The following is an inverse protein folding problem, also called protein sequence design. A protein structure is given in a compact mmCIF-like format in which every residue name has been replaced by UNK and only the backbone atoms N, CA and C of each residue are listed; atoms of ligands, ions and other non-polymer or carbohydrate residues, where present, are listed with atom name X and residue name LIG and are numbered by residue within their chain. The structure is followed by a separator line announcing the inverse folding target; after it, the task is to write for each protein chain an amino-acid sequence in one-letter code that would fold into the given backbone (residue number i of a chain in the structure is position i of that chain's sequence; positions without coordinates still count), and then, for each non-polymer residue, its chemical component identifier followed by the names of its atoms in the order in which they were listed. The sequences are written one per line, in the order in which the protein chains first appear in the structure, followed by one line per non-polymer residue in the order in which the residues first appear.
data_IF_540007751884
#
_entry.id   IF_540007751884
#
_cell.length_a   1.000
_cell.length_b   1.000
_cell.length_c   1.000
_cell.angle_alpha   90.00
_cell.angle_beta   90.00
_cell.angle_gamma   90.00
#
_symmetry.space_group_name_H-M   'P 1'
#
loop_
_entity.id
_entity.type
_entity.pdbx_description
1 polymer ?
#
# COMPACT_ATOMS: atom_id res chain seq x y z
N UNK A 1 -3.08 0.30 -20.73
CA UNK A 1 -3.57 -0.32 -19.33
C UNK A 1 -3.62 1.55 -19.18
N UNK A 2 -4.21 1.80 -17.87
CA UNK A 2 -4.26 3.02 -17.28
C UNK A 2 -4.74 3.08 -15.62
N UNK A 3 -4.42 3.95 -14.92
CA UNK A 3 -4.82 3.75 -13.44
C UNK A 3 -5.79 4.22 -13.03
N UNK A 4 -6.37 3.74 -12.01
CA UNK A 4 -7.51 3.68 -11.16
C UNK A 4 -7.70 5.43 -10.39
N UNK A 5 -8.31 6.59 -10.44
CA UNK A 5 -8.37 7.49 -10.03
C UNK A 5 -9.29 7.59 -9.59
N UNK A 6 -10.49 6.44 -9.26
CA UNK A 6 -11.66 6.35 -8.09
C UNK A 6 -11.64 5.11 -7.99
N UNK A 7 -11.03 4.55 -6.99
CA UNK A 7 -11.58 3.36 -5.82
C UNK A 7 -12.41 2.77 -4.75
N UNK A 8 -13.28 2.08 -5.06
CA UNK A 8 -14.18 1.37 -3.99
C UNK A 8 -13.14 1.56 -2.88
N UNK A 9 -11.83 0.38 -3.20
CA UNK A 9 -11.21 -0.08 -2.40
C UNK A 9 -10.21 -0.08 -2.47
N UNK A 10 -8.75 -0.07 -1.60
CA UNK A 10 -7.57 0.14 -1.77
C UNK A 10 -6.85 -0.93 -0.54
N UNK A 11 -5.78 -1.58 -0.98
CA UNK A 11 -4.91 -2.77 -0.01
C UNK A 11 -3.77 -2.29 0.01
N UNK A 12 -3.10 -1.94 1.55
CA UNK A 12 -2.08 -1.35 1.42
C UNK A 12 -1.15 -2.51 2.35
N UNK A 13 -0.44 -3.56 1.57
CA UNK A 13 0.22 -4.91 1.56
C UNK A 13 1.44 -4.58 2.58
N UNK A 14 2.14 -3.32 2.20
CA UNK A 14 3.30 -3.31 3.14
C UNK A 14 3.01 -2.06 4.29
N UNK A 15 2.71 -1.85 5.53
CA UNK A 15 2.43 -0.50 6.21
C UNK A 15 3.27 0.26 6.18
N UNK A 16 4.69 0.34 5.51
CA UNK A 16 5.52 1.32 5.39
C UNK A 16 5.00 1.93 4.13
N UNK A 17 4.34 1.72 3.47
CA UNK A 17 4.08 2.71 2.43
C UNK A 17 2.72 3.82 2.98
N UNK A 18 2.39 3.91 4.33
CA UNK A 18 1.42 4.80 4.57
C UNK A 18 2.40 6.14 4.79
N UNK A 19 3.69 6.04 5.27
CA UNK A 19 4.56 7.15 5.49
C UNK A 19 5.44 7.47 4.08
N UNK A 20 5.05 6.77 2.85
CA UNK A 20 5.78 7.34 1.26
C UNK A 20 5.12 7.76 0.60
N UNK A 21 3.75 7.21 0.39
CA UNK A 21 2.93 6.91 -0.81
C UNK A 21 1.37 7.97 -0.39
N UNK A 22 0.60 8.51 -0.92
CA UNK A 22 -0.81 8.27 -0.64
C UNK A 22 -1.50 7.50 -1.46
N UNK A 23 -1.75 6.44 -0.42
CA UNK A 23 -2.59 5.29 -0.70
C UNK A 23 -4.08 5.80 -0.77
N UNK A 24 -4.24 6.82 0.15
CA UNK A 24 -6.13 7.37 0.26
C UNK A 24 -6.43 7.73 -0.71
N UNK A 25 -5.19 8.79 -1.67
CA UNK A 25 -6.21 9.82 -2.65
C UNK A 25 -7.05 9.09 -3.72
N UNK A 26 -6.88 8.07 -4.16
CA UNK A 26 -8.05 7.79 -5.10
C UNK A 26 -9.55 6.92 -4.24
N UNK A 27 -9.50 6.22 -3.62
CA UNK A 27 -10.45 6.29 -2.66
C UNK A 27 -11.80 7.24 -2.79
N UNK A 28 -12.88 6.66 -3.04
CA UNK A 28 -13.98 7.43 -2.80
C UNK A 28 -14.49 7.31 -1.77
N UNK A 29 -15.43 8.78 -1.65
CA UNK A 29 -16.18 8.68 -0.20
C UNK A 29 -16.91 7.64 0.24
N UNK A 30 -16.99 6.71 1.83
CA UNK A 30 -16.86 5.89 1.34
C UNK A 30 -16.77 4.65 1.00
N UNK A 31 -15.45 4.52 0.65
CA UNK A 31 -14.74 3.74 0.36
C UNK A 31 -14.03 3.04 0.96
N UNK A 32 -13.72 1.63 1.01
CA UNK A 32 -13.13 0.78 2.04
C UNK A 32 -11.31 0.36 1.97
N UNK A 33 -10.47 0.47 2.86
CA UNK A 33 -9.24 0.51 2.78
C UNK A 33 -8.54 -0.45 3.72
N UNK A 34 -7.95 -1.14 3.58
CA UNK A 34 -7.57 -2.83 4.17
C UNK A 34 -5.97 -2.46 4.46
N UNK A 35 -5.44 -1.88 5.70
CA UNK A 35 -4.11 -2.34 5.68
C UNK A 35 -3.26 -3.58 6.60
N UNK A 36 -2.44 -3.90 5.97
CA UNK A 36 -1.48 -4.68 6.40
C UNK A 36 -0.54 -4.95 7.17
N UNK A 37 -1.44 -4.47 8.77
CA UNK A 37 -0.42 -4.48 9.86
C UNK A 37 -1.21 -5.54 11.00
N UNK A 38 -0.51 -5.57 12.70
CA UNK A 38 -1.15 -5.87 13.54
C UNK A 38 -1.32 -4.65 14.32
N UNK A 39 -1.02 -3.51 14.18
CA UNK A 39 -1.54 -2.49 15.03
C UNK A 39 -2.79 -2.29 15.35
N UNK A 40 -2.74 -1.88 16.70
CA UNK A 40 -4.03 -1.58 17.58
C UNK A 40 -4.55 0.12 17.33
N UNK A 41 -5.61 0.70 17.61
CA UNK A 41 -6.05 2.00 17.48
C UNK A 41 -5.27 3.04 18.15
N UNK A 42 -4.34 2.61 19.48
CA UNK A 42 -3.05 3.94 19.58
C UNK A 42 -2.04 4.09 18.69
N UNK A 43 -1.61 2.40 17.75
CA UNK A 43 -0.69 2.19 17.28
C UNK A 43 -0.98 3.43 15.48
N UNK A 44 -1.92 3.08 15.71
CA UNK A 44 -2.43 3.12 14.19
C UNK A 44 -2.76 4.65 14.48
N UNK A 45 -3.09 5.45 15.67
CA UNK A 45 -3.40 7.10 15.58
C UNK A 45 -2.43 7.62 15.81
N UNK A 46 -0.88 6.76 16.31
CA UNK A 46 0.44 7.29 16.37
C UNK A 46 1.05 7.35 14.91
N UNK A 47 0.84 6.61 14.23
CA UNK A 47 1.82 5.77 13.06
C UNK A 47 1.41 6.49 11.46
N UNK A 48 0.00 6.23 11.72
CA UNK A 48 -0.73 7.16 10.07
C UNK A 48 -0.41 8.29 10.19
N UNK A 49 0.20 8.98 9.28
CA UNK A 49 0.68 10.17 9.05
C UNK A 49 -1.09 11.07 9.20
N UNK A 50 -0.79 12.33 9.21
CA UNK A 50 -2.30 13.17 9.74
C UNK A 50 -2.79 13.79 8.33
N UNK A 51 -2.44 13.76 7.20
CA UNK A 51 -3.07 13.86 5.92
C UNK A 51 -3.95 12.48 5.54
N UNK A 52 -3.60 11.66 5.99
CA UNK A 52 -4.17 9.95 5.76
C UNK A 52 -5.20 9.45 6.87
N UNK A 53 -5.16 10.34 7.92
CA UNK A 53 -5.91 10.27 9.05
C UNK A 53 -7.12 11.32 8.60
N UNK A 54 -6.43 12.54 8.29
CA UNK A 54 -7.75 13.63 7.93
C UNK A 54 -8.27 13.12 6.40
N UNK A 55 -7.92 12.60 5.94
CA UNK A 55 -8.83 12.08 4.48
C UNK A 55 -9.48 11.01 4.97
N UNK A 56 -9.15 9.87 5.37
CA UNK A 56 -10.22 8.87 6.39
C UNK A 56 -11.23 9.42 6.78
N UNK A 57 -10.92 9.93 7.58
CA UNK A 57 -12.32 10.92 8.29
C UNK A 57 -13.35 11.55 7.74
N UNK A 58 -12.55 12.05 6.72
CA UNK A 58 -13.45 13.40 6.05
C UNK A 58 -14.23 12.43 4.98
N UNK A 59 -13.68 11.56 4.50
CA UNK A 59 -14.37 10.99 2.99
C UNK A 59 -15.11 9.76 3.78
N UNK A 60 -15.22 9.30 5.17
CA UNK A 60 -15.95 8.38 5.87
C UNK A 60 -15.79 7.15 5.63
N UNK A 61 -14.27 6.89 5.63
CA UNK A 61 -13.42 5.59 4.71
C UNK A 61 -13.44 4.73 5.93
N UNK A 62 -14.15 3.61 5.65
CA UNK A 62 -14.14 2.08 6.40
C UNK A 62 -12.80 1.26 6.27
N UNK A 63 -12.01 1.50 7.65
CA UNK A 63 -10.83 1.34 7.81
C UNK A 63 -10.87 -0.35 8.36
N UNK A 64 -9.81 -1.14 7.77
CA UNK A 64 -9.85 -2.58 8.02
C UNK A 64 -8.06 -2.40 8.24
N UNK A 65 -8.24 -3.49 9.16
CA UNK A 65 -6.45 -3.97 9.31
C UNK A 65 -6.42 -5.70 9.48
N UNK A 66 -5.45 -5.94 9.08
CA UNK A 66 -5.30 -7.34 9.29
C UNK A 66 -3.54 -7.63 9.18
N UNK A 67 -3.46 -8.77 10.02
CA UNK A 67 -2.02 -8.95 10.25
C UNK A 67 -1.50 -10.68 9.46
N UNK A 68 -1.99 -10.00 7.93
CA UNK A 68 -1.36 -11.33 7.37
C UNK A 68 0.17 -12.24 7.23
N UNK A 69 0.92 -11.18 7.77
CA UNK A 69 2.22 -11.27 8.12
C UNK A 69 2.19 -12.55 9.55
N UNK A 70 1.87 -12.26 10.50
CA UNK A 70 1.97 -13.10 11.46
C UNK A 70 0.37 -14.31 11.56
N UNK A 71 -0.41 -14.20 10.58
CA UNK A 71 -1.16 -15.42 9.91
C UNK A 71 -0.60 -16.43 9.41
N UNK A 72 0.10 -15.45 7.87
CA UNK A 72 1.39 -16.28 6.84
C UNK A 72 2.63 -17.44 7.88
N UNK A 73 3.05 -16.68 9.11
CA UNK A 73 3.91 -17.70 9.76
C UNK A 73 2.91 -18.26 10.74
N UNK A 74 2.43 -18.46 11.17
CA UNK A 74 1.69 -19.76 11.97
C UNK A 74 1.56 -20.56 11.30
N UNK A 75 0.52 -20.55 9.95
CA UNK A 75 0.00 -21.94 8.92
C UNK A 75 0.93 -22.42 8.28
N UNK A 76 2.78 -21.93 8.17
CA UNK A 76 3.77 -22.29 7.77
C UNK A 76 3.82 -21.87 6.13
N UNK A 77 3.33 -20.35 5.80
CA UNK A 77 3.33 -19.78 4.43
C UNK A 77 4.44 -18.88 4.60
N UNK A 78 5.27 -19.05 5.91
CA UNK A 78 6.70 -18.20 4.86
C UNK A 78 6.14 -16.77 4.93
N UNK A 79 5.49 -15.82 5.40
CA UNK A 79 5.11 -14.43 5.04
C UNK A 79 4.63 -14.41 3.30
N UNK A 80 3.90 -15.63 2.84
CA UNK A 80 3.38 -15.04 1.65
C UNK A 80 2.19 -14.97 2.18
N UNK A 81 1.71 -13.47 2.00
CA UNK A 81 0.55 -13.19 2.38
C UNK A 81 -0.73 -12.97 1.30
N UNK A 82 -0.41 -13.33 0.30
CA UNK A 82 -1.82 -12.71 -1.06
C UNK A 82 -2.38 -13.55 -1.09
N UNK A 83 -2.43 -14.97 -0.79
CA UNK A 83 -3.92 -15.74 -0.59
C UNK A 83 -4.73 -14.83 0.58
N UNK A 84 -4.21 -14.76 1.67
CA UNK A 84 -4.73 -14.07 2.74
C UNK A 84 -5.06 -12.75 2.78
N UNK A 85 -4.98 -11.84 1.65
CA UNK A 85 -5.14 -10.48 1.40
C UNK A 85 -6.58 -10.79 0.44
N UNK A 86 -6.24 -11.69 -0.78
CA UNK A 86 -6.91 -12.03 -1.70
C UNK A 86 -8.55 -12.32 -0.84
N UNK A 87 -8.20 -12.91 -0.21
CA UNK A 87 -9.43 -13.90 0.58
C UNK A 87 -10.08 -12.39 1.56
N UNK A 88 -9.33 -11.65 2.36
CA UNK A 88 -9.93 -10.50 3.07
C UNK A 88 -10.73 -9.58 1.90
N UNK A 89 -9.88 -9.12 0.90
CA UNK A 89 -10.64 -8.37 -0.63
C UNK A 89 -11.67 -9.15 -0.58
N UNK A 90 -12.02 -10.13 -0.94
CA UNK A 90 -13.47 -10.52 -1.16
C UNK A 90 -14.78 -10.54 -0.21
N UNK A 91 -14.12 -11.03 0.89
CA UNK A 91 -15.08 -10.61 2.11
C UNK A 91 -15.60 -9.51 2.71
N UNK A 92 -14.45 -8.42 2.77
CA UNK A 92 -14.45 -6.95 2.40
C UNK A 92 -15.59 -6.12 1.96
N UNK A 93 -15.25 -6.62 0.62
CA UNK A 93 -16.01 -5.91 -0.56
C UNK A 93 -17.56 -6.42 -1.15
N UNK A 94 -17.66 -8.11 -0.72
CA UNK A 94 -18.60 -8.58 -1.44
C UNK A 94 -19.00 -8.55 -2.44
N UNK A 95 -18.21 -8.30 -3.78
CA UNK A 95 -18.31 -8.21 -4.97
C UNK A 95 -18.96 -9.36 -5.71
N UNK A 96 -18.86 -10.42 -5.22
CA UNK A 96 -19.13 -12.35 -5.28
C UNK A 96 -19.76 -12.76 -3.62
N UNK A 97 -20.68 -13.80 -3.77
CA UNK A 97 -20.66 -13.93 -2.53
C UNK A 97 -19.36 -14.96 -1.42
N UNK A 98 -19.58 -14.62 -0.07
CA UNK A 98 -18.17 -15.11 0.20
C UNK A 98 -18.28 -16.48 0.35
N UNK A 99 -19.33 -17.16 0.37
CA UNK A 99 -19.04 -18.57 0.21
C UNK A 99 -18.54 -19.00 -1.15
N UNK A 100 -19.12 -18.13 -2.03
CA UNK A 100 -18.32 -18.56 -3.63
C UNK A 100 -17.29 -17.83 -3.95
N UNK A 101 -16.77 -17.23 -3.38
CA UNK A 101 -15.64 -16.82 -3.29
C UNK A 101 -14.39 -17.85 -2.58
N UNK A 102 -14.60 -18.24 -1.37
CA UNK A 102 -13.95 -18.98 -0.60
C UNK A 102 -14.13 -20.25 -1.81
N UNK A 103 -14.85 -21.14 -2.21
CA UNK A 103 -15.04 -22.31 -2.82
C UNK A 103 -14.11 -21.97 -4.15
N UNK A 104 -14.25 -20.78 -5.03
CA UNK A 104 -13.74 -20.70 -5.89
C UNK A 104 -11.96 -20.32 -6.02
N UNK A 105 -11.89 -19.69 -4.71
CA UNK A 105 -10.02 -19.68 -4.30
C UNK A 105 -9.66 -20.95 -4.09
N UNK A 106 -10.09 -21.80 -2.73
CA UNK A 106 -10.12 -23.38 -2.57
C UNK A 106 -10.00 -23.92 -3.85
N UNK A 107 -10.84 -23.96 -5.29
CA UNK A 107 -10.47 -24.82 -6.11
C UNK A 107 -9.07 -24.18 -6.89
N UNK A 108 -9.38 -23.23 -6.89
CA UNK A 108 -8.13 -22.34 -7.51
C UNK A 108 -6.59 -22.76 -7.08
N UNK A 109 -6.56 -22.55 -5.56
CA UNK A 109 -5.49 -23.27 -4.44
C UNK A 109 -4.61 -25.29 -4.94
N UNK A 110 -5.80 -25.47 -5.18
CA UNK A 110 -6.00 -26.90 -5.77
C UNK A 110 -5.69 -27.43 -6.95
N UNK A 111 -5.91 -26.68 -7.94
CA UNK A 111 -5.65 -26.36 -9.06
C UNK A 111 -3.77 -26.14 -9.28
N UNK A 112 -3.38 -25.14 -8.43
CA UNK A 112 -2.25 -24.28 -8.65
C UNK A 112 -1.25 -25.09 -7.34
N UNK A 113 -1.49 -26.05 -6.49
CA UNK A 113 -0.40 -26.58 -5.39
C UNK A 113 -1.43 -28.10 -4.99
N UNK A 114 -2.06 -28.42 -5.55
CA UNK A 114 -2.32 -29.86 -5.84
C UNK A 114 -0.89 -30.92 -5.90
N UNK A 115 -0.12 -30.40 -7.38
CA UNK A 115 0.88 -31.08 -7.28
C UNK A 115 2.11 -31.69 -6.61
N UNK A 116 2.40 -30.66 -5.52
CA UNK A 116 2.95 -29.86 -3.94
C UNK A 116 3.03 -30.90 -2.86
N UNK A 117 1.62 -31.40 -2.98
CA UNK A 117 1.17 -32.17 -1.94
C UNK A 117 0.02 -31.90 -1.35
N UNK A 118 -0.51 -32.46 -0.55
CA UNK A 118 -1.82 -32.01 0.10
C UNK A 118 -1.46 -31.23 1.47
N UNK A 119 -0.43 -31.49 2.12
CA UNK A 119 0.23 -30.52 3.23
C UNK A 119 0.14 -28.85 2.58
N UNK A 120 0.31 -28.55 1.57
CA UNK A 120 0.53 -27.36 0.99
C UNK A 120 -0.58 -27.07 0.59
N UNK A 121 -1.83 -27.82 0.25
CA UNK A 121 -3.00 -26.96 -0.22
C UNK A 121 -3.74 -26.48 0.65
N UNK A 122 -3.71 -27.70 1.93
CA UNK A 122 -4.54 -27.90 3.44
C UNK A 122 -3.85 -25.91 4.12
N UNK A 123 -2.40 -26.26 3.64
CA UNK A 123 -2.11 -24.38 4.02
C UNK A 123 -2.55 -23.43 3.43
N UNK A 124 -2.96 -23.24 2.39
CA UNK A 124 -3.35 -22.22 1.38
C UNK A 124 -4.75 -22.39 1.81
N UNK A 125 -5.95 -23.43 1.77
CA UNK A 125 -7.30 -23.62 2.63
C UNK A 125 -7.28 -22.53 3.84
N UNK A 126 -6.46 -22.89 5.09
CA UNK A 126 -6.64 -22.18 6.18
C UNK A 126 -6.14 -20.78 5.53
N UNK A 127 -5.01 -20.63 5.22
CA UNK A 127 -4.78 -18.82 4.44
C UNK A 127 -6.15 -18.59 3.95
N UNK A 128 -7.11 -19.10 3.06
CA UNK A 128 -8.31 -18.35 2.62
C UNK A 128 -9.28 -18.11 3.73
N UNK A 129 -9.77 -18.82 4.60
CA UNK A 129 -10.66 -19.16 6.00
C UNK A 129 -9.66 -18.27 7.09
N UNK A 130 -8.44 -18.02 7.46
CA UNK A 130 -7.93 -17.09 8.16
C UNK A 130 -7.97 -15.58 7.82
N UNK A 131 -8.02 -15.25 5.91
CA UNK A 131 -8.14 -14.11 5.09
C UNK A 131 -9.75 -13.55 5.09
N UNK A 132 -10.35 -14.54 5.34
CA UNK A 132 -12.22 -14.12 5.33
C UNK A 132 -12.35 -13.64 6.63
N UNK A 133 -11.49 -14.25 8.09
CA UNK A 133 -12.40 -14.28 9.30
C UNK A 133 -11.26 -13.35 10.20
N UNK A 134 -9.95 -13.33 9.61
CA UNK A 134 -9.20 -12.73 10.88
C UNK A 134 -9.12 -11.03 10.54
N UNK A 135 -9.27 -10.13 9.52
CA UNK A 135 -9.39 -8.74 9.39
C UNK A 135 -10.54 -8.09 10.70
N UNK A 136 -10.09 -6.98 11.01
CA UNK A 136 -11.14 -6.03 12.11
C UNK A 136 -11.10 -4.55 11.34
N UNK A 137 -12.35 -4.26 11.39
CA UNK A 137 -12.97 -3.30 11.05
C UNK A 137 -12.50 -2.16 11.91
N UNK A 138 -12.13 -1.04 12.12
CA UNK A 138 -11.70 -0.03 13.22
C UNK A 138 -12.48 0.68 13.12
N UNK A 139 -12.99 1.30 14.23
CA UNK A 139 -14.27 2.20 14.56
C UNK A 139 -12.64 3.24 15.06
N UNK A 140 -12.31 4.13 14.16
CA UNK A 140 -11.11 5.07 14.79
C UNK A 140 -12.27 6.18 15.17
N UNK A 141 -11.68 7.45 15.70
CA UNK A 141 -11.95 8.59 16.42
C UNK A 141 -12.16 9.47 15.66
N UNK A 142 -13.15 9.84 14.43
CA UNK A 142 -13.19 10.56 13.28
C UNK A 142 -13.01 12.17 13.37
N UNK A 143 -13.77 12.65 14.66
CA UNK A 143 -13.58 13.85 15.26
C UNK A 143 -12.06 13.95 15.53
N UNK A 144 -11.87 13.42 16.26
CA UNK A 144 -9.94 13.68 16.49
C UNK A 144 -8.84 13.29 14.93
N UNK A 145 -9.17 12.47 14.12
CA UNK A 145 -8.34 12.01 12.89
C UNK A 145 -8.73 13.80 11.76
N UNK A 146 -10.24 13.84 11.96
CA UNK A 146 -10.15 14.77 11.23
C UNK A 146 -9.89 16.42 11.29
N UNK A 147 -9.00 16.70 12.32
CA UNK A 147 -8.26 17.86 13.30
C UNK A 147 -6.82 17.33 13.16
N UNK A 148 -6.05 15.92 12.42
CA UNK A 148 -4.99 15.47 12.98
C UNK A 148 -4.13 16.31 12.16
N UNK A 149 -3.17 16.66 12.54
CA UNK A 149 -2.08 17.76 11.80
C UNK A 149 -0.79 16.70 11.34
N UNK A 150 0.27 16.96 10.11
CA UNK A 150 1.04 16.40 9.59
C UNK A 150 0.40 15.83 8.23
N UNK A 151 1.62 15.45 7.68
CA UNK A 151 1.21 15.00 6.16
C UNK A 151 2.52 13.49 6.26
N UNK A 152 2.44 13.24 5.01
CA UNK A 152 3.33 12.36 4.11
C UNK A 152 4.25 13.05 4.26
N UNK A 153 5.66 12.64 4.72
CA UNK A 153 7.18 13.38 4.35
C UNK A 153 7.42 13.21 3.09
N UNK A 154 7.69 14.78 2.63
CA UNK A 154 8.06 14.46 1.57
C UNK A 154 9.97 14.86 1.36
N UNK A 155 10.72 13.84 0.96
CA UNK A 155 11.94 14.11 0.84
C UNK A 155 12.54 15.67 -0.41
N UNK A 156 13.78 16.24 1.06
CA UNK A 156 14.69 17.34 0.37
C UNK A 156 15.68 16.96 -0.12
N UNK A 157 16.38 16.64 -0.86
CA UNK A 157 17.92 16.75 -1.51
C UNK A 157 18.34 17.90 -1.18
N UNK A 158 19.24 17.69 -0.49
CA UNK A 158 20.71 18.69 -0.19
C UNK A 158 22.23 18.29 -1.10
N UNK A 159 22.58 19.36 -1.44
CA UNK A 159 24.21 19.37 -1.72
C UNK A 159 24.47 20.44 -2.66
N UNK A 160 25.94 20.69 -3.18
CA UNK A 160 26.54 21.81 -3.58
C UNK A 160 26.50 21.88 -5.51
N UNK A 161 26.21 20.42 -5.35
CA UNK A 161 25.76 20.54 -7.18
C UNK A 161 24.54 21.28 -6.99
N UNK A 162 24.00 21.95 -7.48
CA UNK A 162 22.71 23.21 -7.56
C UNK A 162 22.68 22.09 -8.77
N UNK A 163 22.71 21.93 -10.42
CA UNK A 163 21.96 21.07 -11.09
C UNK A 163 21.52 19.85 -10.74
N UNK A 164 21.53 19.10 -9.97
CA UNK A 164 21.70 17.84 -9.25
C UNK A 164 20.35 17.59 -8.19
N UNK A 165 20.56 18.48 -7.61
CA UNK A 165 19.58 18.84 -6.33
C UNK A 165 18.32 19.80 -7.00
N UNK A 166 18.39 20.43 -7.74
CA UNK A 166 17.24 21.41 -8.37
C UNK A 166 16.55 19.90 -9.63
N UNK A 167 17.63 18.72 -9.86
CA UNK A 167 17.01 17.70 -10.73
C UNK A 167 15.97 16.64 -9.69
N UNK A 168 16.47 16.52 -8.71
CA UNK A 168 16.28 15.47 -7.54
C UNK A 168 14.99 15.91 -7.16
N UNK A 169 14.66 17.46 -6.65
CA UNK A 169 13.80 17.65 -5.95
C UNK A 169 12.37 18.26 -7.25
N UNK A 170 12.96 19.05 -8.54
CA UNK A 170 11.81 18.89 -9.19
C UNK A 170 11.29 17.62 -9.61
N UNK A 171 12.18 16.37 -10.42
CA UNK A 171 11.46 15.12 -10.93
C UNK A 171 11.68 14.26 -10.27
N UNK A 172 12.98 13.77 -9.72
CA UNK A 172 13.01 12.62 -8.87
C UNK A 172 12.07 12.27 -7.73
N UNK A 173 12.62 13.10 -7.16
CA UNK A 173 11.37 13.40 -5.53
C UNK A 173 10.11 13.17 -6.00
N UNK A 174 9.33 13.90 -6.79
CA UNK A 174 7.19 13.74 -7.19
C UNK A 174 7.77 12.22 -7.90
N UNK A 175 8.16 11.54 -8.76
CA UNK A 175 8.08 10.81 -9.49
C UNK A 175 8.25 9.42 -8.43
N UNK A 176 9.27 9.38 -7.38
CA UNK A 176 9.11 7.97 -6.60
C UNK A 176 8.41 8.55 -5.54
N UNK A 177 7.82 9.36 -5.43
CA UNK A 177 6.33 9.70 -4.39
C UNK A 177 5.53 9.42 -5.06
N UNK A 178 5.10 9.04 -6.57
CA UNK A 178 4.34 8.75 -7.97
C UNK A 178 3.03 9.92 -7.68
N UNK A 179 3.62 10.85 -7.75
CA UNK A 179 3.23 12.08 -8.07
C UNK A 179 3.92 12.48 -9.41
N UNK A 180 4.36 11.78 -10.66
CA UNK A 180 5.01 12.11 -11.71
C UNK A 180 3.75 12.63 -12.42
N UNK A 181 2.42 12.18 -12.87
CA UNK A 181 1.78 12.63 -13.77
C UNK A 181 1.34 14.01 -13.48
N UNK A 182 1.13 14.62 -12.35
CA UNK A 182 0.99 16.05 -12.12
C UNK A 182 1.84 17.13 -12.40
N UNK A 183 3.82 16.29 -12.58
CA UNK A 183 4.21 17.38 -13.67
C UNK A 183 4.08 18.51 -15.06
N UNK A 184 4.56 19.41 -15.00
CA UNK A 184 4.57 19.74 -16.20
C UNK A 184 5.18 19.06 -17.16
N UNK A 185 5.09 18.77 -18.24
CA UNK A 185 6.21 18.20 -19.87
C UNK A 185 7.37 19.43 -19.95
N UNK A 186 7.46 20.83 -19.30
CA UNK A 186 7.92 21.75 -19.44
C UNK A 186 9.46 21.57 -18.22
N UNK A 187 9.05 20.30 -17.15
CA UNK A 187 10.09 20.12 -16.00
C UNK A 187 11.34 19.61 -16.94
N UNK A 188 10.96 18.84 -18.10
CA UNK A 188 11.80 18.05 -18.60
C UNK A 188 12.72 19.09 -19.77
N UNK A 189 12.49 20.10 -19.77
CA UNK A 189 13.32 20.93 -21.06
C UNK A 189 14.32 20.82 -20.63
N UNK A 190 15.53 20.85 -21.85
CA UNK A 190 17.01 20.23 -21.86
C UNK A 190 17.49 18.88 -21.58
N UNK A 191 16.14 18.46 -21.05
CA UNK A 191 16.74 16.59 -21.11
C UNK A 191 15.25 16.01 -21.63
N UNK A 192 15.06 16.31 -22.80
CA UNK A 192 14.00 15.62 -23.98
C UNK A 192 14.71 13.92 -24.52
N UNK A 193 16.14 14.05 -24.32
CA UNK A 193 16.60 12.77 -24.31
C UNK A 193 16.37 12.17 -23.78
N UNK A 194 16.00 11.83 -22.34
CA UNK A 194 15.84 11.54 -20.90
C UNK A 194 17.26 11.01 -20.26
N UNK A 195 18.28 11.53 -20.45
CA UNK A 195 19.57 11.76 -19.46
C UNK A 195 19.25 12.29 -18.29
N UNK A 196 19.97 11.89 -17.13
CA UNK A 196 19.75 12.40 -15.94
C UNK A 196 21.34 12.83 -15.85
N UNK A 197 21.19 14.11 -14.87
CA UNK A 197 22.96 14.46 -14.38
C UNK A 197 23.29 13.42 -13.49
N UNK A 198 24.81 13.94 -13.92
CA UNK A 198 25.88 12.94 -13.45
C UNK A 198 25.96 12.42 -11.95
N UNK A 199 25.85 11.98 -11.26
CA UNK A 199 26.19 11.30 -9.98
C UNK A 199 24.53 12.08 -8.95
N UNK A 200 23.53 11.73 -9.97
CA UNK A 200 21.96 11.69 -9.45
C UNK A 200 21.77 10.23 -8.53
N UNK A 201 22.39 9.70 -9.23
CA UNK A 201 22.15 8.03 -8.63
C UNK A 201 22.60 8.11 -6.93
N UNK A 202 23.52 9.09 -6.68
CA UNK A 202 23.40 9.47 -4.90
C UNK A 202 22.31 9.28 -4.22
N UNK A 203 21.27 9.75 -4.89
CA UNK A 203 20.30 10.63 -4.39
C UNK A 203 19.16 9.10 -4.39
N UNK A 204 19.41 8.07 -4.80
CA UNK A 204 18.55 7.25 -5.22
C UNK A 204 18.27 6.28 -3.53
N UNK A 205 16.80 6.38 -3.89
CA UNK A 205 16.26 6.11 -2.35
C UNK A 205 16.94 4.77 -1.86
N UNK A 206 17.12 3.72 -2.49
CA UNK A 206 17.50 2.48 -1.80
C UNK A 206 18.57 2.29 -1.65
N UNK A 207 19.99 3.74 -1.70
CA UNK A 207 20.99 3.84 -1.31
C UNK A 207 21.84 2.75 -2.24
N UNK A 208 21.84 2.32 -3.04
CA UNK A 208 22.72 1.38 -3.64
C UNK A 208 23.82 1.87 -4.22
N UNK A 209 24.12 2.77 -4.81
CA UNK A 209 25.20 3.86 -5.38
C UNK A 209 25.47 4.60 -4.98
N UNK A 210 25.72 4.85 -3.61
CA UNK A 210 26.33 5.98 -2.83
C UNK A 210 27.78 6.47 -3.11
N UNK A 211 28.59 5.33 -3.69
CA UNK A 211 29.66 5.48 -4.03
C UNK A 211 30.05 5.39 -5.41
N UNK A 212 28.80 6.10 -6.56
CA UNK A 212 29.09 5.57 -8.16
C UNK A 212 29.64 7.21 -8.47
#
# INVERSE_FOLDING_TARGET
TYYINKADFVACHNPSYVDKYDMTAVLKKGGKFLLNCGWDLEELSNRLPGDVKRFIAENEIELYTIDGISIAKEIGLNGRINTILQSAFFKITGIIPAEEAEKLMKEAAYASYGKKGDAVVEMNYKAIERGMTSFVKVDYPADEWAKAEGAIPTPVATGEDKEIVDFINSILVPVSAQKGDKLPVSVFSGREDGTFPAGSAAYEKRGIAVDV
#
